data_IF_891928513869
#
_entry.id   IF_891928513869
#
_cell.length_a   1.000
_cell.length_b   1.000
_cell.length_c   1.000
_cell.angle_alpha   90.00
_cell.angle_beta   90.00
_cell.angle_gamma   90.00
#
_symmetry.space_group_name_H-M   'P 1'
#
loop_
_entity.id
_entity.type
_entity.pdbx_description
1 polymer ?
#
# COMPACT_ATOMS: atom_id res chain seq x y z
N UNK A 1 -12.76 20.53 -0.73
CA UNK A 1 -12.13 19.99 -0.42
C UNK A 1 -11.36 18.94 0.08
N UNK A 2 -10.73 17.67 -0.89
CA UNK A 2 -11.06 16.13 -0.75
C UNK A 2 -10.41 15.38 0.21
N UNK A 3 -9.12 16.41 0.30
CA UNK A 3 -8.79 16.05 2.02
C UNK A 3 -9.20 15.86 3.21
N UNK A 4 -10.25 17.01 3.29
CA UNK A 4 -11.03 17.02 4.88
C UNK A 4 -12.14 15.97 4.21
N UNK A 5 -13.08 15.52 3.45
CA UNK A 5 -13.31 14.67 3.24
C UNK A 5 -13.64 13.43 3.33
N UNK A 6 -11.72 12.85 3.08
CA UNK A 6 -11.40 12.03 3.32
C UNK A 6 -10.93 11.61 4.70
N UNK A 7 -10.46 12.19 5.39
CA UNK A 7 -9.84 12.73 7.05
C UNK A 7 -11.36 12.30 7.31
N UNK A 8 -12.42 12.93 7.40
CA UNK A 8 -13.68 12.48 8.18
C UNK A 8 -14.37 11.27 7.53
N UNK A 9 -14.35 10.67 6.69
CA UNK A 9 -14.66 9.62 6.47
C UNK A 9 -14.09 8.06 7.02
N UNK A 10 -12.25 8.19 7.16
CA UNK A 10 -11.44 7.21 7.76
C UNK A 10 -11.43 7.94 9.26
N UNK A 11 -11.59 9.11 9.38
CA UNK A 11 -11.44 8.97 11.08
C UNK A 11 -12.81 8.32 12.06
N UNK A 12 -13.45 8.50 11.31
CA UNK A 12 -14.88 7.67 11.91
C UNK A 12 -14.58 6.17 12.15
N UNK A 13 -13.77 5.21 11.44
CA UNK A 13 -13.15 4.01 11.33
C UNK A 13 -11.86 3.78 12.34
N UNK A 14 -10.85 4.72 12.01
CA UNK A 14 -9.83 4.70 13.06
C UNK A 14 -9.47 6.20 13.19
N UNK A 15 -9.71 6.75 14.51
CA UNK A 15 -9.68 8.25 14.44
C UNK A 15 -8.08 8.51 14.49
N UNK A 16 -7.03 7.89 14.75
CA UNK A 16 -6.11 8.22 14.79
C UNK A 16 -5.10 8.03 13.48
N UNK A 17 -5.69 6.89 12.55
CA UNK A 17 -5.49 6.36 11.06
C UNK A 17 -4.99 8.09 10.41
N UNK A 18 -5.79 9.02 10.49
CA UNK A 18 -5.61 10.62 9.20
C UNK A 18 -3.88 11.24 10.11
N UNK A 19 -3.97 10.82 11.22
CA UNK A 19 -2.50 11.68 11.61
C UNK A 19 -1.51 11.05 11.24
N UNK A 20 -1.77 9.68 11.32
CA UNK A 20 -0.36 8.96 10.93
C UNK A 20 -0.34 8.88 9.71
N UNK A 21 -1.77 8.33 8.78
CA UNK A 21 -1.20 8.81 7.13
C UNK A 21 -0.61 10.40 6.69
N UNK A 22 -0.92 10.95 7.64
CA UNK A 22 -0.73 12.38 7.11
C UNK A 22 1.13 12.63 7.01
N UNK A 23 1.44 12.18 8.50
CA UNK A 23 3.06 12.14 8.75
C UNK A 23 3.91 11.44 7.60
N UNK A 24 2.93 9.79 7.02
CA UNK A 24 4.14 9.14 6.41
C UNK A 24 3.47 10.14 5.31
N UNK A 25 2.77 10.80 4.95
CA UNK A 25 2.66 11.29 3.44
C UNK A 25 3.40 12.31 3.34
N UNK A 26 3.71 13.45 4.55
CA UNK A 26 4.39 14.20 4.57
C UNK A 26 6.30 13.69 4.31
N UNK A 27 6.59 12.66 4.98
CA UNK A 27 7.61 11.81 4.91
C UNK A 27 8.31 11.66 3.77
N UNK A 28 6.93 11.12 2.87
CA UNK A 28 7.41 10.51 1.41
C UNK A 28 7.50 12.11 0.73
N UNK A 29 7.36 13.16 1.06
CA UNK A 29 7.95 14.02 0.56
C UNK A 29 9.05 14.72 0.86
N UNK A 30 9.60 14.68 1.61
CA UNK A 30 10.95 14.51 2.45
C UNK A 30 11.77 13.68 1.53
N UNK A 31 11.38 12.51 1.93
CA UNK A 31 12.10 11.05 0.97
C UNK A 31 12.53 11.94 -0.84
N UNK A 32 11.04 11.79 -1.23
CA UNK A 32 11.38 12.39 -2.74
C UNK A 32 12.36 13.62 -2.91
N UNK A 33 12.76 14.75 -1.77
CA UNK A 33 13.76 15.51 -1.82
C UNK A 33 15.18 14.82 -0.89
N UNK A 34 15.14 13.39 -0.92
CA UNK A 34 16.36 13.15 -0.76
C UNK A 34 16.88 13.35 1.16
N UNK A 35 15.67 13.49 1.85
CA UNK A 35 15.82 13.58 3.03
C UNK A 35 15.44 12.51 3.59
N UNK A 36 15.97 11.64 4.90
CA UNK A 36 15.34 10.67 5.59
C UNK A 36 15.15 10.73 6.83
N UNK A 37 14.71 10.37 7.48
CA UNK A 37 14.37 10.41 9.01
C UNK A 37 15.13 9.42 9.36
N UNK A 38 15.81 9.69 11.06
CA UNK A 38 16.34 8.49 11.65
C UNK A 38 15.83 7.23 11.79
N UNK A 39 14.58 7.34 11.86
CA UNK A 39 13.70 6.20 12.02
C UNK A 39 13.93 5.59 10.37
N UNK A 40 13.99 6.14 9.25
CA UNK A 40 13.55 5.50 7.78
C UNK A 40 14.92 5.26 7.83
N UNK A 41 15.93 5.34 7.78
CA UNK A 41 17.08 5.18 7.80
C UNK A 41 17.82 3.79 8.73
N UNK A 42 17.26 3.58 10.24
CA UNK A 42 17.05 2.49 11.13
C UNK A 42 16.55 1.56 10.23
N UNK A 43 15.31 1.59 9.98
CA UNK A 43 14.64 0.39 9.18
C UNK A 43 15.26 0.05 8.05
N UNK A 44 15.64 0.65 7.21
CA UNK A 44 16.67 0.55 6.13
C UNK A 44 17.94 -0.49 6.55
N UNK A 45 18.69 -0.06 7.66
CA UNK A 45 19.84 -0.54 7.96
C UNK A 45 19.14 -1.98 8.40
N UNK A 46 18.14 -2.09 9.13
CA UNK A 46 17.97 -3.25 9.49
C UNK A 46 17.08 -4.69 8.33
N UNK A 47 16.92 -4.38 7.68
CA UNK A 47 16.50 -4.61 6.66
C UNK A 47 17.94 -5.35 5.49
N UNK A 48 19.43 -4.72 6.02
CA UNK A 48 20.57 -4.92 5.87
C UNK A 48 20.69 -4.34 4.14
N UNK A 49 20.05 -3.00 4.17
CA UNK A 49 20.41 -1.99 2.71
C UNK A 49 20.69 -0.84 3.18
N UNK A 50 21.78 -0.35 2.56
CA UNK A 50 21.89 1.63 2.11
C UNK A 50 20.70 2.41 2.35
N UNK A 51 20.52 3.50 2.68
CA UNK A 51 19.55 4.37 2.21
C UNK A 51 19.39 4.93 1.23
N UNK A 52 20.22 4.01 0.11
CA UNK A 52 19.87 4.46 -1.52
C UNK A 52 18.80 3.56 -1.86
N UNK A 53 18.83 2.75 -1.42
CA UNK A 53 16.88 1.82 -1.72
C UNK A 53 15.94 3.05 -1.41
N UNK A 54 16.11 4.02 -0.65
CA UNK A 54 14.79 4.51 -0.78
C UNK A 54 14.74 5.72 -1.59
N UNK A 55 15.62 6.11 -2.72
CA UNK A 55 15.77 6.64 -4.11
C UNK A 55 14.54 6.05 -4.78
N UNK A 56 14.62 4.17 -5.00
CA UNK A 56 13.93 3.80 -5.83
C UNK A 56 12.50 2.96 -5.05
N UNK A 57 12.41 3.93 -3.65
CA UNK A 57 11.20 2.71 -3.28
C UNK A 57 10.06 3.43 -3.22
N UNK A 58 8.73 3.35 -2.84
CA UNK A 58 7.39 4.07 -2.71
C UNK A 58 7.35 3.79 -1.24
N UNK A 59 7.23 5.41 -0.46
CA UNK A 59 6.85 5.11 0.97
C UNK A 59 5.28 5.44 1.01
N UNK A 60 4.31 5.19 1.78
CA UNK A 60 2.95 5.48 1.76
C UNK A 60 2.59 4.68 3.22
N UNK A 61 0.98 4.83 3.14
CA UNK A 61 0.73 4.45 4.41
C UNK A 61 -0.61 3.02 4.11
N UNK A 62 -0.39 1.91 5.00
CA UNK A 62 -1.11 0.73 4.24
C UNK A 62 -2.05 0.35 5.64
N UNK A 63 -3.30 -0.37 5.28
CA UNK A 63 -4.41 -0.63 5.95
C UNK A 63 -4.31 -2.03 6.13
N UNK A 64 -4.37 -2.61 7.41
CA UNK A 64 -5.13 -4.03 7.65
C UNK A 64 -6.43 -4.21 7.85
N UNK A 65 -7.17 -5.41 7.00
CA UNK A 65 -8.06 -5.50 7.75
C UNK A 65 -8.53 -7.20 7.58
N UNK A 66 -9.18 -8.00 8.77
CA UNK A 66 -9.26 -9.40 8.35
C UNK A 66 -10.12 -9.67 6.89
N UNK A 67 -11.58 -8.84 7.03
CA UNK A 67 -12.19 -9.00 5.45
C UNK A 67 -13.07 -7.74 4.59
N UNK A 68 -12.04 -7.04 4.21
CA UNK A 68 -12.65 -5.29 3.38
C UNK A 68 -13.38 -5.72 3.06
N UNK A 69 -14.63 -4.76 2.44
CA UNK A 69 -15.34 -5.05 1.50
C UNK A 69 -16.60 -5.46 2.06
N UNK A 70 -16.54 -6.07 3.30
CA UNK A 70 -17.58 -7.04 3.91
C UNK A 70 -18.77 -5.85 4.39
N UNK A 71 -20.07 -5.87 2.95
CA UNK A 71 -20.75 -4.16 3.44
C UNK A 71 -20.94 -3.79 2.29
N UNK A 72 -21.11 -2.54 2.24
CA UNK A 72 -20.54 -1.36 1.27
C UNK A 72 -19.85 -1.66 0.54
N UNK A 73 -19.11 -1.96 -0.56
CA UNK A 73 -17.91 -1.98 -0.78
C UNK A 73 -18.26 -0.55 -1.86
N UNK A 74 -18.08 0.50 -0.72
CA UNK A 74 -18.38 1.99 -1.75
C UNK A 74 -16.54 2.31 -2.00
N UNK A 75 -16.91 3.01 -2.90
CA UNK A 75 -15.14 3.61 -3.83
C UNK A 75 -14.79 4.74 -3.03
N UNK A 76 -15.25 4.82 -1.95
CA UNK A 76 -14.56 6.22 -0.77
C UNK A 76 -13.90 5.46 -0.36
N UNK A 77 -14.08 3.94 0.26
CA UNK A 77 -13.65 2.92 1.17
C UNK A 77 -11.75 3.06 0.72
N UNK A 78 -11.40 3.22 -0.56
CA UNK A 78 -10.52 3.04 -1.62
C UNK A 78 -9.90 4.24 -1.91
N UNK A 79 -10.28 5.64 -2.22
CA UNK A 79 -10.24 6.42 -2.40
C UNK A 79 -9.57 7.99 -1.51
N UNK A 80 -10.40 7.71 -0.38
CA UNK A 80 -10.03 8.49 0.65
C UNK A 80 -8.58 8.16 1.22
N UNK A 81 -8.18 6.64 1.22
CA UNK A 81 -7.04 6.11 1.37
C UNK A 81 -5.81 6.80 0.51
N UNK A 82 -6.08 6.70 -0.50
CA UNK A 82 -5.04 7.30 -1.57
C UNK A 82 -4.74 8.85 -1.34
N UNK A 83 -5.90 9.69 -1.24
CA UNK A 83 -5.90 11.28 -1.11
C UNK A 83 -5.02 11.38 -0.01
N UNK A 84 -4.97 10.64 0.88
CA UNK A 84 -4.29 11.12 2.73
C UNK A 84 -2.96 9.83 1.53
N UNK A 85 -2.67 9.44 0.99
CA UNK A 85 -1.45 8.93 0.58
C UNK A 85 -1.06 7.49 1.26
N UNK A 86 -2.65 6.89 1.08
CA UNK A 86 -2.11 5.51 1.74
C UNK A 86 -1.76 4.50 -0.47
N UNK A 87 -0.91 3.53 0.39
CA UNK A 87 -0.49 2.82 -1.20
C UNK A 87 -0.22 1.21 -1.10
N UNK A 88 -1.53 0.46 -0.25
CA UNK A 88 -1.56 -1.00 0.04
C UNK A 88 -2.48 -1.02 0.81
N UNK A 89 -3.51 -2.32 0.95
CA UNK A 89 -4.27 -2.65 2.03
C UNK A 89 -3.53 -4.17 1.76
N UNK A 90 -3.34 -4.71 3.12
CA UNK A 90 -3.26 -6.45 3.37
C UNK A 90 -4.72 -6.50 3.80
N UNK A 91 -4.56 -7.96 3.88
CA UNK A 91 -5.82 -8.88 4.42
C UNK A 91 -5.72 -10.02 4.27
N UNK A 92 -6.57 -10.91 5.15
CA UNK A 92 -6.60 -12.46 5.08
C UNK A 92 -7.54 -12.61 3.98
N UNK A 93 -8.75 -11.68 3.44
CA UNK A 93 -9.15 -12.01 2.11
C UNK A 93 -9.95 -11.17 1.88
N UNK A 94 -10.06 -10.36 0.74
CA UNK A 94 -11.45 -9.53 0.12
C UNK A 94 -12.61 -10.12 0.09
N UNK A 95 -13.60 -9.71 0.80
CA UNK A 95 -15.65 -10.18 1.07
C UNK A 95 -15.55 -10.20 -0.36
N UNK A 96 -15.15 -9.08 -1.29
CA UNK A 96 -15.67 -8.71 -2.66
C UNK A 96 -14.67 -8.91 -3.71
N UNK A 97 -15.00 -8.80 -5.05
CA UNK A 97 -13.86 -8.44 -6.17
C UNK A 97 -13.86 -7.07 -6.33
N UNK A 98 -15.51 -6.87 -5.91
CA UNK A 98 -15.73 -5.09 -6.23
C UNK A 98 -14.43 -4.29 -4.75
N UNK A 99 -14.47 -4.19 -3.98
CA UNK A 99 -13.66 -3.76 -2.80
C UNK A 99 -11.91 -3.59 -3.85
N UNK A 100 -11.70 -4.94 -3.91
CA UNK A 100 -10.23 -5.40 -4.88
C UNK A 100 -10.31 -4.71 -5.95
N UNK A 101 -10.67 -4.66 -7.18
CA UNK A 101 -10.91 -3.61 -8.35
C UNK A 101 -11.02 -1.82 -8.02
N UNK A 102 -11.81 -1.55 -6.32
CA UNK A 102 -11.44 -0.44 -6.17
C UNK A 102 -10.11 -0.21 -5.92
N UNK A 103 -9.31 -0.66 -5.06
CA UNK A 103 -7.99 -0.61 -4.51
C UNK A 103 -7.36 -0.71 -6.00
N UNK A 104 -7.25 -1.81 -6.68
CA UNK A 104 -6.88 -1.08 -7.80
C UNK A 104 -6.87 -0.18 -8.75
N UNK A 105 -7.71 0.52 -9.00
CA UNK A 105 -8.53 1.89 -9.91
C UNK A 105 -8.04 3.04 -9.19
N UNK A 106 -7.71 3.39 -7.75
CA UNK A 106 -7.27 3.96 -7.03
C UNK A 106 -5.25 3.77 -6.66
N UNK A 107 -4.98 2.28 -7.46
CA UNK A 107 -3.05 2.47 -7.00
C UNK A 107 -2.98 2.27 -6.14
N UNK A 108 -3.83 1.47 -4.95
CA UNK A 108 -3.40 0.85 -3.68
C UNK A 108 -3.35 -0.84 -3.94
N UNK A 109 -2.40 -1.25 -3.72
CA UNK A 109 -2.21 -2.38 -3.75
C UNK A 109 -2.88 -3.32 -2.77
N UNK A 110 -3.53 -4.29 -3.62
CA UNK A 110 -4.22 -5.20 -2.80
C UNK A 110 -3.87 -6.51 -2.54
N UNK A 111 -2.80 -6.59 -1.52
CA UNK A 111 -2.38 -7.57 -0.85
C UNK A 111 -3.27 -8.64 -0.11
N UNK A 112 -3.34 -9.78 -0.13
CA UNK A 112 -3.71 -10.69 1.09
C UNK A 112 -2.32 -11.70 1.69
N UNK A 113 -2.39 -12.13 2.71
CA UNK A 113 -2.03 -12.99 3.57
C UNK A 113 -2.94 -14.44 4.05
N UNK A 114 -1.98 -15.41 4.16
CA UNK A 114 -2.56 -16.95 4.56
C UNK A 114 -3.23 -16.76 6.05
N UNK A 115 -4.57 -17.07 6.03
CA UNK A 115 -5.07 -17.00 7.01
C UNK A 115 -4.47 -17.47 8.26
N UNK A 116 -3.69 -18.59 8.00
CA UNK A 116 -2.31 -19.09 8.66
C UNK A 116 -1.60 -18.63 9.09
N UNK A 117 -1.37 -17.01 9.06
CA UNK A 117 -0.72 -15.76 9.35
C UNK A 117 -0.93 -15.97 10.45
N UNK A 118 -0.50 -15.67 12.02
CA UNK A 118 -1.00 -14.65 13.02
C UNK A 118 -0.97 -13.61 12.68
N UNK A 119 -1.68 -12.21 12.66
CA UNK A 119 -1.06 -10.99 12.44
C UNK A 119 -0.90 -10.33 13.77
N UNK A 120 0.14 -10.04 14.39
CA UNK A 120 0.60 -9.54 15.40
C UNK A 120 1.31 -7.97 15.69
N UNK A 121 1.20 -7.19 13.84
CA UNK A 121 2.42 -6.57 14.39
C UNK A 121 0.70 -5.19 14.15
N UNK A 122 1.57 -3.95 14.33
CA UNK A 122 0.44 -2.70 14.96
C UNK A 122 1.12 -1.54 14.35
N UNK A 123 0.23 -0.75 13.99
CA UNK A 123 0.56 0.45 13.68
C UNK A 123 1.68 1.29 13.87
N UNK A 124 2.60 1.19 12.97
CA UNK A 124 3.95 1.97 13.14
C UNK A 124 5.09 1.12 12.83
N UNK A 125 4.81 -0.33 12.93
CA UNK A 125 5.72 -1.15 12.15
C UNK A 125 5.66 -1.20 10.14
N UNK A 126 6.61 -1.52 9.83
CA UNK A 126 6.81 -1.29 8.00
C UNK A 126 7.09 -2.66 7.67
N UNK A 127 6.10 -2.26 6.82
CA UNK A 127 6.13 -3.77 5.43
C UNK A 127 7.38 -3.02 4.44
N UNK A 128 8.03 -3.82 4.22
CA UNK A 128 8.86 -3.64 2.94
C UNK A 128 8.90 -4.91 1.95
N UNK A 129 8.30 -4.27 0.94
CA UNK A 129 8.13 -5.53 -0.46
C UNK A 129 9.01 -5.09 -1.59
N UNK A 130 10.08 -5.82 -1.46
CA UNK A 130 11.09 -5.64 -2.50
C UNK A 130 10.56 -6.06 -3.62
N UNK A 131 11.60 -5.38 -5.14
CA UNK A 131 10.83 -5.87 -6.67
C UNK A 131 9.43 -5.97 -7.21
N UNK A 132 8.45 -5.52 -6.35
CA UNK A 132 6.99 -5.07 -6.57
C UNK A 132 6.49 -4.75 -8.00
N UNK A 133 7.39 -4.15 -8.70
CA UNK A 133 7.58 -3.42 -10.37
C UNK A 133 7.41 -5.12 -11.12
N UNK A 134 8.45 -5.73 -10.58
CA UNK A 134 8.84 -6.88 -11.52
C UNK A 134 7.88 -8.01 -10.85
N UNK A 135 7.72 -8.05 -10.03
CA UNK A 135 6.61 -8.91 -9.68
C UNK A 135 5.31 -8.91 -9.96
N UNK A 136 4.58 -7.09 -10.45
CA UNK A 136 3.45 -7.15 -11.60
C UNK A 136 4.02 -7.36 -12.69
N UNK A 137 5.06 -7.56 -13.59
CA UNK A 137 5.19 -7.41 -14.67
C UNK A 137 5.23 -9.35 -14.86
N UNK A 138 6.06 -9.31 -14.03
CA UNK A 138 6.29 -11.50 -14.12
C UNK A 138 4.63 -12.22 -13.97
N UNK A 139 3.84 -11.22 -13.77
CA UNK A 139 2.69 -11.83 -13.24
C UNK A 139 2.53 -13.02 -11.91
N UNK A 140 3.65 -12.27 -10.95
CA UNK A 140 3.96 -13.54 -9.47
C UNK A 140 2.73 -13.41 -8.67
N UNK A 141 2.24 -14.14 -8.35
CA UNK A 141 1.02 -14.60 -7.18
C UNK A 141 1.30 -14.15 -5.70
N UNK A 142 2.72 -14.57 -5.81
CA UNK A 142 3.21 -14.52 -4.15
C UNK A 142 4.45 -13.67 -4.46
N UNK A 143 4.53 -12.73 -3.31
CA UNK A 143 5.88 -11.70 -3.28
C UNK A 143 6.43 -11.75 -1.46
N UNK A 144 7.57 -12.34 -1.93
CA UNK A 144 8.13 -12.39 -0.36
C UNK A 144 8.83 -10.39 0.14
N UNK A 145 8.20 -10.65 1.42
CA UNK A 145 8.41 -9.60 1.83
C UNK A 145 9.15 -9.38 3.55
N UNK A 146 8.81 -8.48 3.89
CA UNK A 146 9.84 -8.43 5.16
C UNK A 146 8.71 -7.13 5.99
N UNK A 147 8.80 -7.57 7.18
CA UNK A 147 8.12 -6.35 8.16
C UNK A 147 8.95 -6.34 9.56
N UNK A 148 9.34 -4.98 10.12
CA UNK A 148 10.24 -4.73 10.47
C UNK A 148 9.34 -3.87 11.56
N UNK A 149 9.86 -4.38 13.09
CA UNK A 149 9.17 -3.83 13.95
C UNK A 149 10.33 -3.67 14.93
N UNK A 150 9.27 -3.01 16.51
CA UNK A 150 10.26 -3.13 17.90
C UNK A 150 11.09 -4.70 17.96
N UNK A 151 10.53 -5.61 17.63
CA UNK A 151 11.06 -6.97 18.30
C UNK A 151 11.74 -7.87 16.91
N UNK A 152 11.96 -6.68 15.62
CA UNK A 152 12.80 -7.25 15.14
C UNK A 152 12.12 -7.11 13.40
N UNK A 153 13.09 -8.03 12.62
CA UNK A 153 12.46 -8.25 11.25
C UNK A 153 11.93 -9.74 10.97
N UNK A 154 10.52 -9.86 10.50
CA UNK A 154 10.30 -10.94 10.42
C UNK A 154 9.98 -11.00 8.99
N UNK A 155 9.87 -12.20 8.08
CA UNK A 155 9.32 -12.87 6.88
C UNK A 155 8.33 -12.39 7.08
N UNK A 156 7.23 -12.34 5.80
CA UNK A 156 6.20 -12.37 5.49
C UNK A 156 5.43 -12.79 4.19
N UNK A 157 4.85 -13.53 2.99
CA UNK A 157 4.69 -13.68 1.83
C UNK A 157 3.18 -12.90 1.51
N UNK A 158 3.22 -11.96 0.70
CA UNK A 158 2.35 -11.24 0.33
C UNK A 158 1.89 -12.07 -1.09
N UNK A 159 0.47 -12.00 -0.95
CA UNK A 159 -0.26 -12.95 -1.85
C UNK A 159 -0.53 -11.53 -2.60
N UNK A 160 -0.91 -11.44 -4.25
CA UNK A 160 -1.80 -10.69 -5.27
C UNK A 160 -2.87 -11.94 -5.87
N UNK A 161 -4.19 -11.47 -5.04
CA UNK A 161 -5.42 -12.39 -5.63
C UNK A 161 -4.89 -12.15 -7.45
N UNK A 162 -5.84 -12.88 -8.09
CA UNK A 162 -5.48 -13.14 -9.52
C UNK A 162 -5.95 -11.89 -10.00
N UNK A 163 -5.08 -10.96 -10.44
CA UNK A 163 -4.96 -9.88 -11.05
C UNK A 163 -4.81 -9.97 -12.47
N UNK A 164 -5.68 -9.71 -12.91
CA UNK A 164 -5.88 -9.66 -14.93
C UNK A 164 -4.31 -8.81 -15.00
N UNK A 165 -4.20 -8.78 -16.31
CA UNK A 165 -3.10 -8.24 -16.98
C UNK A 165 -3.40 -6.87 -17.29
N UNK A 166 -4.64 -6.81 -16.97
CA UNK A 166 -5.23 -5.18 -17.21
C UNK A 166 -5.01 -4.52 -15.55
N UNK A 167 -5.26 -5.13 -14.86
CA UNK A 167 -5.10 -4.85 -13.47
C UNK A 167 -3.93 -4.20 -13.23
N UNK A 168 -3.08 -5.24 -13.38
CA UNK A 168 -1.77 -5.15 -13.19
C UNK A 168 -0.89 -4.01 -13.59
N UNK A 169 -1.72 -3.20 -15.29
CA UNK A 169 -0.88 -2.81 -15.87
C UNK A 169 -1.87 -1.29 -15.48
N UNK A 170 -3.14 -1.32 -14.79
CA UNK A 170 -3.28 -0.35 -14.02
C UNK A 170 -2.40 0.34 -12.37
N UNK A 171 -1.51 -0.79 -12.12
CA UNK A 171 -1.51 -0.30 -10.97
C UNK A 171 0.33 0.18 -11.32
N UNK A 172 0.95 -0.60 -12.14
CA UNK A 172 1.91 -0.13 -13.11
C UNK A 172 2.19 1.33 -13.30
N UNK A 173 0.82 1.96 -13.91
CA UNK A 173 0.75 3.40 -14.09
C UNK A 173 0.41 4.23 -13.35
N UNK A 174 0.15 3.36 -12.16
CA UNK A 174 -0.06 4.56 -10.55
C UNK A 174 -1.52 4.46 -10.26
N UNK A 175 -2.76 4.32 -11.16
CA UNK A 175 -3.90 4.29 -11.07
C UNK A 175 -4.43 4.32 -12.65
N UNK A 176 -6.17 4.02 -12.76
CA UNK A 176 -6.95 3.86 -13.73
C UNK A 176 -6.55 4.88 -14.43
N UNK A 177 -6.74 6.28 -13.74
CA UNK A 177 -6.82 7.15 -14.92
C UNK A 177 -5.22 7.63 -15.56
N UNK A 178 -4.54 7.38 -15.09
CA UNK A 178 -3.16 7.40 -15.57
C UNK A 178 -2.72 6.53 -16.30
N UNK A 179 -3.73 4.85 -15.93
CA UNK A 179 -3.26 4.19 -17.42
C UNK A 179 -3.97 4.56 -18.79
N UNK A 180 -5.18 5.22 -18.51
CA UNK A 180 -6.45 5.63 -19.29
C UNK A 180 -5.52 7.01 -20.48
N UNK A 181 -4.90 7.87 -19.14
CA UNK A 181 -3.80 9.20 -20.07
C UNK A 181 -2.84 8.62 -20.56
N UNK A 182 -2.14 6.99 -20.63
CA UNK A 182 -1.21 6.63 -21.26
C UNK A 182 -1.34 6.29 -22.63
N UNK A 183 -2.40 5.42 -22.32
CA UNK A 183 -3.32 5.08 -23.48
C UNK A 183 -3.91 5.89 -24.86
N UNK A 184 -4.42 7.10 -24.23
CA UNK A 184 -4.92 7.98 -25.08
C UNK A 184 -3.62 8.69 -25.52
N UNK A 185 -2.32 8.64 -24.85
CA UNK A 185 -1.22 9.76 -25.60
C UNK A 185 -0.15 8.54 -26.76
N UNK A 186 -0.93 7.68 -26.79
CA UNK A 186 0.14 6.96 -27.62
C UNK A 186 -0.68 6.51 -29.28
N UNK A 187 -2.39 6.92 -28.75
CA UNK A 187 -3.07 7.01 -30.32
C UNK A 187 -2.53 8.09 -31.17
#
# INVERSE_FOLDING_TARGET
NLVKLASFALSRRDPEYVGRAMKVQEEEKLRKQAKYSDELVKTVKQLGFTEDVLKNTLFGSAVFARKPGDGSAREQAASCQRVLGGCANICYEFATKRYRSNCVNWGLMPFSIDKSVDFKWQPGDYVFVPGLKQALLEMKKEIPAKVVSKAGVEDIVLKLEALTEEERDILLAGCLMNWYAEKLSKE
#
